data_IF_658677358703
#
_entry.id   IF_658677358703
#
_cell.length_a   1.000
_cell.length_b   1.000
_cell.length_c   1.000
_cell.angle_alpha   90.00
_cell.angle_beta   90.00
_cell.angle_gamma   90.00
#
_symmetry.space_group_name_H-M   'P 1'
#
loop_
_entity.id
_entity.type
_entity.pdbx_description
1 polymer ?
#
# COMPACT_ATOMS: atom_id res chain seq x y z
N UNK A 1 -3.58 26.77 -21.83
CA UNK A 1 -2.17 26.59 -21.55
C UNK A 1 -2.61 25.67 -19.99
N UNK A 2 -2.40 24.42 -19.69
CA UNK A 2 -2.70 24.20 -18.67
C UNK A 2 -1.47 24.36 -17.52
N UNK A 3 -1.91 24.63 -16.48
CA UNK A 3 -1.19 25.22 -15.30
C UNK A 3 -0.39 24.15 -15.09
N UNK A 4 1.21 24.36 -15.25
CA UNK A 4 2.31 23.33 -14.72
C UNK A 4 2.15 22.49 -13.12
N UNK A 5 1.73 21.01 -13.55
CA UNK A 5 1.62 20.45 -12.40
C UNK A 5 2.74 20.68 -11.29
N UNK A 6 2.41 21.01 -10.13
CA UNK A 6 3.91 20.96 -8.69
C UNK A 6 2.88 19.81 -8.41
N UNK A 7 3.84 18.98 -8.75
CA UNK A 7 4.20 17.26 -8.00
C UNK A 7 5.04 18.11 -6.28
N UNK A 8 3.28 17.82 -5.28
CA UNK A 8 3.80 17.81 -4.22
C UNK A 8 4.68 17.03 -3.29
N UNK A 9 6.04 16.82 -3.51
CA UNK A 9 6.81 16.10 -3.21
C UNK A 9 7.25 16.58 -1.53
N UNK A 10 7.42 15.04 -0.87
CA UNK A 10 7.78 14.72 0.50
C UNK A 10 9.16 15.66 1.10
N UNK A 11 9.33 16.66 1.14
CA UNK A 11 10.99 16.62 0.87
C UNK A 11 10.40 17.55 2.66
N UNK A 12 9.88 17.67 3.53
CA UNK A 12 9.86 18.03 4.55
C UNK A 12 9.18 16.89 5.46
N UNK A 13 9.71 15.43 5.44
CA UNK A 13 9.96 14.98 6.82
C UNK A 13 11.22 15.24 7.53
N UNK A 14 11.17 15.25 8.57
CA UNK A 14 11.76 15.47 9.50
C UNK A 14 12.33 14.29 9.89
N UNK A 15 13.85 14.27 9.91
CA UNK A 15 14.34 13.06 10.06
C UNK A 15 14.37 12.75 11.73
N UNK A 16 14.02 13.59 12.12
CA UNK A 16 14.61 13.85 13.81
C UNK A 16 13.04 14.26 14.58
N UNK A 17 11.94 13.80 14.81
CA UNK A 17 10.86 14.28 15.82
C UNK A 17 11.38 14.23 17.13
N UNK A 18 11.08 15.57 17.93
CA UNK A 18 11.98 16.11 18.75
C UNK A 18 10.94 14.87 20.12
N UNK A 19 12.16 14.19 20.85
CA UNK A 19 12.21 12.87 21.89
C UNK A 19 10.73 13.46 22.99
N UNK A 20 10.83 14.81 22.94
CA UNK A 20 9.47 15.18 24.03
C UNK A 20 8.60 16.16 23.13
N UNK A 21 7.67 16.09 23.18
CA UNK A 21 6.25 16.73 22.39
C UNK A 21 6.08 18.02 23.50
N UNK A 22 5.42 19.14 23.33
CA UNK A 22 5.24 20.06 24.16
C UNK A 22 3.43 19.20 25.28
N UNK A 23 3.33 18.55 24.67
CA UNK A 23 2.22 17.86 25.14
C UNK A 23 2.63 16.50 26.26
N UNK A 24 4.38 16.69 26.31
CA UNK A 24 4.83 15.72 27.30
C UNK A 24 5.01 14.29 26.51
N UNK A 25 4.95 13.96 25.41
CA UNK A 25 4.87 12.51 25.06
C UNK A 25 6.73 12.43 25.00
N UNK A 26 6.43 11.13 25.45
CA UNK A 26 8.00 10.31 25.27
C UNK A 26 8.03 9.10 23.56
N UNK A 27 8.78 9.84 22.94
CA UNK A 27 9.08 9.31 22.12
C UNK A 27 10.08 7.49 21.93
N UNK A 28 9.18 6.73 22.38
CA UNK A 28 9.80 5.38 22.97
C UNK A 28 10.73 4.61 21.98
N UNK A 29 11.03 3.22 22.02
CA UNK A 29 11.59 2.59 20.86
C UNK A 29 10.50 2.31 20.01
N UNK A 30 10.86 2.37 18.07
CA UNK A 30 9.71 2.13 17.69
C UNK A 30 9.63 0.71 17.21
N UNK A 31 8.25 0.11 17.09
CA UNK A 31 8.13 -1.39 17.08
C UNK A 31 7.01 -1.77 17.89
N UNK A 32 6.33 -2.93 17.19
CA UNK A 32 5.32 -3.85 17.43
C UNK A 32 4.72 -3.99 19.34
N UNK A 33 6.07 -3.35 19.82
CA UNK A 33 5.92 -3.81 21.52
C UNK A 33 5.05 -2.57 21.60
N UNK A 34 4.97 -1.45 20.86
CA UNK A 34 3.78 0.03 21.29
C UNK A 34 2.51 -0.48 21.09
N UNK A 35 1.77 -2.08 20.85
CA UNK A 35 0.89 -2.34 20.36
C UNK A 35 0.20 -3.66 21.04
N UNK A 36 1.30 -4.05 21.92
CA UNK A 36 0.82 -5.13 22.70
C UNK A 36 0.82 -4.87 24.24
N UNK A 37 0.16 -5.94 24.51
CA UNK A 37 0.18 -5.44 25.81
C UNK A 37 -0.17 -6.72 27.02
N UNK A 38 0.27 -7.11 27.71
CA UNK A 38 0.26 -8.26 28.87
C UNK A 38 0.83 -9.53 28.81
N UNK A 39 1.06 -9.57 27.49
CA UNK A 39 1.39 -10.87 26.89
C UNK A 39 2.60 -10.28 25.68
N UNK A 40 3.27 -11.51 24.95
CA UNK A 40 4.00 -11.13 24.04
C UNK A 40 3.35 -10.61 22.67
N UNK A 41 4.06 -10.15 21.50
CA UNK A 41 2.79 -9.90 20.61
C UNK A 41 2.71 -11.19 19.75
N UNK A 42 1.52 -11.15 18.96
CA UNK A 42 0.60 -12.31 18.61
C UNK A 42 1.27 -12.77 17.04
N UNK A 43 1.52 -11.95 16.45
CA UNK A 43 1.72 -12.00 14.83
C UNK A 43 3.16 -10.92 14.27
N UNK A 44 4.11 -12.06 15.13
CA UNK A 44 5.85 -11.61 14.75
C UNK A 44 5.86 -11.58 13.16
N UNK A 45 6.65 -10.70 12.76
CA UNK A 45 6.88 -11.64 10.79
C UNK A 45 7.51 -12.83 10.91
N UNK A 46 7.47 -13.82 10.26
CA UNK A 46 8.27 -14.79 9.99
C UNK A 46 9.70 -14.63 9.26
N UNK A 47 10.27 -15.24 9.89
CA UNK A 47 11.69 -15.76 9.43
C UNK A 47 11.94 -16.48 8.90
N UNK A 48 12.49 -16.76 7.66
CA UNK A 48 13.13 -18.04 6.81
C UNK A 48 14.33 -18.29 6.67
N UNK A 49 15.06 -19.59 6.42
CA UNK A 49 16.23 -20.27 6.43
C UNK A 49 16.48 -20.39 5.20
N UNK A 50 15.20 -20.90 4.72
CA UNK A 50 15.30 -21.04 3.27
C UNK A 50 13.77 -19.91 2.45
N UNK A 51 14.84 -19.48 1.39
CA UNK A 51 14.23 -18.37 0.60
C UNK A 51 12.94 -19.14 -0.30
N UNK A 52 12.69 -20.83 -0.70
CA UNK A 52 11.79 -20.99 -1.11
C UNK A 52 10.15 -20.96 -0.58
N UNK A 53 11.12 -21.32 0.62
CA UNK A 53 9.55 -21.45 1.65
C UNK A 53 8.86 -19.80 1.99
N UNK A 54 9.90 -18.86 2.16
CA UNK A 54 9.99 -17.19 1.93
C UNK A 54 8.93 -17.11 1.07
N UNK A 55 9.09 -17.59 -0.70
CA UNK A 55 8.64 -17.24 -1.29
C UNK A 55 7.53 -18.07 -1.31
N UNK A 56 7.67 -19.39 -1.00
CA UNK A 56 5.60 -19.97 -1.19
C UNK A 56 4.78 -19.15 -0.12
N UNK A 57 5.44 -18.50 1.44
CA UNK A 57 4.66 -17.85 2.12
C UNK A 57 4.32 -16.42 1.62
N UNK A 58 5.03 -15.68 1.32
CA UNK A 58 5.03 -14.53 0.53
C UNK A 58 3.68 -14.13 -0.44
N UNK A 59 3.87 -15.29 -1.25
CA UNK A 59 2.86 -15.89 -2.50
C UNK A 59 1.21 -16.14 -2.30
N UNK A 60 1.42 -16.96 -0.53
CA UNK A 60 0.03 -17.28 0.05
C UNK A 60 -0.71 -15.61 0.65
N UNK A 61 0.53 -15.12 1.75
CA UNK A 61 -0.17 -14.12 1.65
C UNK A 61 -0.59 -12.73 0.56
N UNK A 62 0.02 -13.00 -0.44
CA UNK A 62 -0.39 -12.36 -1.79
C UNK A 62 -2.09 -12.86 -2.32
N UNK A 63 -2.19 -14.23 -2.29
CA UNK A 63 -3.49 -14.72 -2.86
C UNK A 63 -4.34 -14.06 -1.69
N UNK A 64 -4.04 -13.87 0.06
CA UNK A 64 -5.39 -13.60 0.98
C UNK A 64 -5.10 -12.07 0.80
N UNK A 65 -4.50 -11.51 0.32
CA UNK A 65 -4.70 -10.08 0.02
C UNK A 65 -5.73 -9.77 -0.78
N UNK A 66 -6.11 -10.73 -1.94
CA UNK A 66 -6.64 -10.19 -3.24
C UNK A 66 -7.84 -10.67 -2.76
N UNK A 67 -8.20 -11.67 -1.75
CA UNK A 67 -9.42 -12.33 -1.12
C UNK A 67 -9.81 -11.10 -0.61
N UNK A 68 -9.36 -10.47 0.73
CA UNK A 68 -9.69 -9.07 1.41
C UNK A 68 -9.95 -8.12 0.37
N UNK A 69 -9.32 -8.12 -0.54
CA UNK A 69 -9.81 -6.57 -1.47
C UNK A 69 -11.10 -7.41 -2.35
N UNK A 70 -10.98 -8.52 -2.80
CA UNK A 70 -12.85 -8.85 -3.37
C UNK A 70 -13.49 -8.43 -2.32
N UNK A 71 -13.79 -9.14 -0.94
CA UNK A 71 -14.43 -8.58 0.11
C UNK A 71 -14.74 -7.78 0.50
N UNK A 72 -13.84 -6.31 0.09
CA UNK A 72 -13.87 -5.25 0.33
C UNK A 72 -14.61 -4.58 -0.36
N UNK A 73 -14.63 -4.83 -1.60
CA UNK A 73 -15.57 -4.54 -2.83
C UNK A 73 -14.32 -3.60 -3.59
N UNK A 74 -12.76 -3.93 -3.69
CA UNK A 74 -12.13 -3.34 -4.34
C UNK A 74 -11.68 -3.33 -5.68
N UNK A 75 -12.77 -4.47 -6.54
CA UNK A 75 -13.00 -5.17 -7.83
C UNK A 75 -13.42 -4.33 -9.04
N UNK A 76 -12.46 -3.95 -10.10
CA UNK A 76 -13.15 -2.80 -10.34
C UNK A 76 -12.52 -3.10 -12.35
N UNK A 77 -13.57 -4.63 -12.74
CA UNK A 77 -13.17 -4.87 -14.74
C UNK A 77 -12.25 -5.93 -13.78
N UNK A 78 -10.93 -5.68 -14.83
CA UNK A 78 -9.25 -6.26 -14.80
C UNK A 78 -8.63 -5.15 -14.39
N UNK A 79 -8.92 -4.19 -13.55
CA UNK A 79 -8.06 -2.98 -13.07
C UNK A 79 -7.35 -3.91 -12.08
N UNK A 80 -6.30 -3.29 -11.35
CA UNK A 80 -5.68 -3.16 -10.03
C UNK A 80 -4.62 -4.59 -9.85
N UNK A 81 -4.09 -4.64 -9.26
CA UNK A 81 -2.40 -5.43 -9.15
C UNK A 81 -2.02 -5.30 -7.99
N UNK A 82 -1.32 -6.51 -7.62
CA UNK A 82 -0.41 -6.27 -6.79
C UNK A 82 0.59 -7.33 -7.15
N UNK A 83 2.13 -6.54 -6.93
CA UNK A 83 3.29 -7.30 -7.06
C UNK A 83 4.29 -7.26 -6.20
N UNK A 84 5.08 -8.68 -6.33
CA UNK A 84 5.72 -8.93 -4.75
C UNK A 84 6.81 -9.52 -5.42
N UNK A 85 7.94 -8.67 -4.92
CA UNK A 85 9.56 -9.18 -5.45
C UNK A 85 9.69 -10.42 -5.16
N UNK A 86 10.60 -11.28 -6.15
CA UNK A 86 10.77 -12.66 -5.37
C UNK A 86 11.86 -12.89 -4.56
N UNK A 87 12.09 -13.81 -3.59
CA UNK A 87 12.77 -13.47 -2.14
C UNK A 87 13.91 -14.39 -2.73
N UNK A 88 14.07 -15.12 -3.51
CA UNK A 88 15.03 -16.07 -4.44
C UNK A 88 15.87 -15.25 -5.12
N UNK A 89 15.37 -14.70 -6.63
CA UNK A 89 15.60 -13.66 -6.96
C UNK A 89 15.11 -12.42 -7.22
N UNK A 90 15.76 -11.89 -6.32
CA UNK A 90 15.08 -10.46 -6.37
C UNK A 90 15.12 -9.38 -7.08
N UNK A 91 15.47 -9.63 -8.71
CA UNK A 91 15.38 -8.64 -9.80
C UNK A 91 14.36 -9.22 -10.82
N UNK A 92 12.97 -10.85 -9.90
CA UNK A 92 11.78 -10.90 -10.77
C UNK A 92 10.92 -10.52 -9.68
N UNK A 93 9.36 -10.70 -10.16
CA UNK A 93 8.29 -10.45 -9.71
C UNK A 93 7.29 -11.48 -9.95
N UNK A 94 6.44 -11.85 -8.60
CA UNK A 94 4.70 -12.13 -9.05
C UNK A 94 3.71 -11.28 -8.80
N UNK A 95 3.23 -11.65 -9.74
CA UNK A 95 2.53 -10.42 -10.02
C UNK A 95 0.60 -11.63 -10.53
N UNK A 96 -0.24 -10.78 -10.06
CA UNK A 96 -1.45 -11.73 -10.31
C UNK A 96 -1.97 -11.83 -12.08
N UNK A 97 -2.55 -12.88 -12.58
CA UNK A 97 -3.13 -13.08 -14.18
C UNK A 97 -3.59 -11.80 -14.33
N UNK A 98 -3.89 -11.56 -15.62
CA UNK A 98 -4.64 -10.65 -16.39
C UNK A 98 -6.43 -11.20 -16.51
N UNK A 99 -7.24 -10.32 -15.54
CA UNK A 99 -8.54 -11.13 -16.10
C UNK A 99 -9.12 -11.58 -15.13
N UNK A 100 -8.40 -12.41 -14.07
CA UNK A 100 -8.97 -13.06 -13.07
C UNK A 100 -9.48 -12.45 -11.82
N UNK A 101 -10.66 -12.57 -11.20
CA UNK A 101 -11.43 -11.92 -10.28
C UNK A 101 -10.66 -12.10 -9.33
N UNK A 102 -10.48 -11.04 -8.51
CA UNK A 102 -9.45 -11.32 -7.33
C UNK A 102 -9.58 -12.26 -5.90
N UNK A 103 -11.40 -12.56 -5.77
CA UNK A 103 -11.75 -13.23 -5.69
C UNK A 103 -11.83 -14.37 -5.06
N UNK A 104 -10.87 -15.04 -6.45
CA UNK A 104 -10.81 -16.28 -7.23
C UNK A 104 -9.25 -16.50 -7.46
N UNK A 105 -8.72 -15.76 -6.86
CA UNK A 105 -6.87 -15.75 -7.01
C UNK A 105 -6.45 -16.77 -5.73
N UNK A 106 -5.39 -17.74 -6.66
CA UNK A 106 -4.46 -18.59 -5.84
C UNK A 106 -3.32 -18.22 -5.45
N UNK A 107 -2.35 -18.76 -4.93
CA UNK A 107 -0.84 -18.45 -4.89
C UNK A 107 -0.35 -19.58 -6.17
N UNK A 108 -1.36 -20.25 -6.45
CA UNK A 108 -0.92 -21.33 -7.36
C UNK A 108 -1.03 -20.43 -8.84
N UNK A 109 -1.60 -19.40 -8.87
CA UNK A 109 -2.30 -18.65 -10.25
C UNK A 109 -1.13 -17.34 -10.44
N UNK A 110 -0.14 -16.98 -9.39
CA UNK A 110 0.48 -15.57 -9.40
C UNK A 110 1.45 -16.28 -10.71
N UNK A 111 2.01 -14.83 -11.61
CA UNK A 111 2.64 -15.26 -12.70
C UNK A 111 4.17 -14.30 -12.54
N UNK A 112 5.05 -15.06 -12.66
CA UNK A 112 6.48 -15.11 -12.25
C UNK A 112 7.02 -14.37 -13.78
N UNK A 113 7.61 -13.15 -13.51
CA UNK A 113 8.17 -12.19 -14.96
C UNK A 113 9.36 -11.39 -14.27
N UNK A 114 10.17 -11.27 -15.28
CA UNK A 114 11.35 -10.25 -15.74
C UNK A 114 10.78 -9.27 -15.01
N UNK A 115 12.10 -7.89 -15.16
CA UNK A 115 11.94 -6.92 -14.60
C UNK A 115 11.15 -6.14 -16.02
N UNK A 116 11.11 -6.59 -17.61
CA UNK A 116 10.43 -6.30 -18.19
C UNK A 116 9.51 -6.91 -18.90
N UNK A 117 8.91 -7.51 -17.54
CA UNK A 117 7.39 -8.49 -17.79
C UNK A 117 7.24 -9.24 -18.28
N UNK A 118 8.59 -10.20 -19.20
CA UNK A 118 8.39 -11.48 -19.94
C UNK A 118 7.87 -12.28 -18.93
N UNK A 119 6.59 -12.63 -19.22
CA UNK A 119 6.57 -13.99 -18.38
C UNK A 119 7.65 -15.05 -18.24
N UNK A 120 8.16 -15.69 -17.28
CA UNK A 120 9.14 -16.98 -16.92
C UNK A 120 8.51 -18.14 -16.89
N UNK A 121 9.29 -19.46 -17.49
CA UNK A 121 9.22 -20.59 -17.51
C UNK A 121 8.42 -21.31 -16.23
N UNK A 122 9.05 -20.57 -15.15
CA UNK A 122 8.97 -21.82 -13.74
C UNK A 122 7.78 -21.20 -13.20
N UNK A 123 7.19 -20.03 -13.85
CA UNK A 123 5.47 -19.90 -13.40
C UNK A 123 4.03 -19.84 -14.27
N UNK A 124 3.42 -20.01 -13.68
CA UNK A 124 1.92 -20.38 -14.46
C UNK A 124 1.98 -19.09 -15.67
N UNK A 125 1.63 -19.73 -17.08
CA UNK A 125 2.11 -19.05 -18.11
C UNK A 125 0.50 -18.18 -18.77
N UNK A 126 0.66 -17.38 -17.95
CA UNK A 126 -0.44 -16.48 -18.49
C UNK A 126 -0.33 -14.97 -18.41
N UNK A 127 -1.04 -14.37 -19.30
CA UNK A 127 -1.05 -12.90 -19.46
C UNK A 127 -1.08 -11.92 -18.44
N UNK A 128 -0.21 -11.00 -17.83
CA UNK A 128 -0.56 -10.01 -17.08
C UNK A 128 -0.71 -8.61 -17.80
N UNK A 129 -1.17 -7.48 -16.90
CA UNK A 129 -1.61 -6.37 -17.35
C UNK A 129 -0.33 -5.73 -17.72
N UNK A 130 0.06 -5.33 -18.35
CA UNK A 130 1.32 -4.59 -18.89
C UNK A 130 1.06 -3.09 -18.39
N UNK A 131 0.34 -2.26 -18.32
CA UNK A 131 0.74 -1.08 -17.65
C UNK A 131 0.25 -1.00 -16.13
N UNK A 132 -0.23 -1.77 -15.47
CA UNK A 132 -0.19 -2.12 -14.38
C UNK A 132 1.23 -2.64 -14.31
N UNK A 133 1.83 -3.69 -14.86
CA UNK A 133 3.25 -3.43 -14.14
C UNK A 133 4.17 -2.76 -14.54
N UNK A 134 3.92 -2.08 -15.50
CA UNK A 134 4.98 -0.85 -15.98
C UNK A 134 5.46 0.00 -14.74
N UNK A 135 4.15 0.69 -14.00
CA UNK A 135 3.91 1.52 -12.80
C UNK A 135 5.35 0.30 -11.41
N UNK A 136 4.63 -0.84 -11.58
CA UNK A 136 5.01 -1.88 -10.58
C UNK A 136 6.63 -1.94 -10.68
N UNK A 137 7.06 -2.05 -11.68
CA UNK A 137 8.47 -2.20 -12.37
C UNK A 137 9.27 -0.92 -11.81
N UNK A 138 9.05 0.10 -12.22
CA UNK A 138 9.35 1.39 -12.03
C UNK A 138 9.61 1.68 -10.43
N UNK A 139 8.92 1.31 -9.46
CA UNK A 139 8.68 1.34 -7.75
C UNK A 139 9.72 0.71 -7.74
N UNK A 140 9.52 -0.81 -7.82
CA UNK A 140 10.40 -2.10 -7.50
C UNK A 140 12.28 -1.25 -7.56
N UNK A 141 12.20 -1.13 -9.24
CA UNK A 141 13.56 -0.41 -9.41
C UNK A 141 14.21 0.85 -8.54
N UNK A 142 12.92 1.61 -8.57
CA UNK A 142 13.39 3.07 -7.44
C UNK A 142 13.71 2.45 -6.18
N UNK A 143 12.95 1.72 -5.30
CA UNK A 143 12.71 1.28 -4.53
C UNK A 143 13.51 -0.23 -3.97
N UNK A 144 14.50 -0.51 -3.85
CA UNK A 144 14.74 -1.79 -3.54
C UNK A 144 14.15 -2.89 -2.23
N UNK A 145 14.13 -1.82 -0.92
CA UNK A 145 13.27 -2.13 0.25
C UNK A 145 11.68 -2.61 -0.22
N UNK A 146 10.94 -1.65 -1.17
CA UNK A 146 9.78 -2.48 -1.20
C UNK A 146 9.24 -3.81 -2.11
N UNK A 147 9.51 -4.36 -1.34
CA UNK A 147 8.67 -6.23 -1.43
C UNK A 147 7.84 -6.19 -2.34
N UNK A 148 6.46 -5.58 -1.58
CA UNK A 148 5.27 -5.61 -2.13
C UNK A 148 4.42 -4.40 -2.86
N UNK A 149 3.97 -3.99 -3.74
CA UNK A 149 3.23 -2.69 -4.06
C UNK A 149 2.08 -2.95 -4.36
N UNK A 150 0.85 -2.88 -3.97
CA UNK A 150 -0.94 -2.76 -4.56
C UNK A 150 -1.05 -1.75 -5.13
N UNK A 151 -2.03 -1.67 -5.81
CA UNK A 151 -2.97 -0.93 -6.56
C UNK A 151 -4.00 -1.48 -7.08
N UNK A 152 -5.39 -0.69 -6.80
CA UNK A 152 -6.51 -1.08 -7.27
C UNK A 152 -7.08 0.66 -7.63
N UNK A 153 -8.69 0.43 -8.40
CA UNK A 153 -9.05 1.37 -8.79
C UNK A 153 -10.53 1.62 -7.42
N UNK A 154 -10.23 1.29 -6.15
CA UNK A 154 -11.22 1.55 -5.54
C UNK A 154 -11.82 2.67 -5.29
N UNK A 155 -13.29 2.52 -4.37
CA UNK A 155 -14.30 3.04 -4.90
C UNK A 155 -14.14 5.01 -4.59
N UNK A 156 -13.24 5.05 -3.08
CA UNK A 156 -12.77 5.94 -2.17
C UNK A 156 -11.76 6.62 -2.34
N UNK A 157 -10.81 5.71 -2.54
CA UNK A 157 -9.86 6.39 -3.58
C UNK A 157 -9.67 7.04 -4.77
N UNK A 158 -10.24 6.17 -5.80
CA UNK A 158 -10.37 6.51 -6.96
C UNK A 158 -11.23 8.46 -6.96
N UNK A 159 -12.66 8.33 -5.90
CA UNK A 159 -12.76 9.26 -5.79
C UNK A 159 -12.52 10.51 -5.26
N UNK A 160 -11.72 10.35 -3.96
CA UNK A 160 -11.11 11.28 -3.46
C UNK A 160 -9.70 11.86 -4.39
N UNK A 161 -9.15 11.02 -5.57
CA UNK A 161 -8.02 11.24 -6.17
C UNK A 161 -8.25 12.36 -7.07
N UNK A 162 -9.64 12.35 -7.42
CA UNK A 162 -10.44 13.32 -8.29
C UNK A 162 -9.79 15.61 -7.25
N UNK A 163 -9.56 15.10 -6.41
CA UNK A 163 -9.47 15.95 -5.35
C UNK A 163 -8.05 16.78 -5.68
N UNK A 164 -6.98 15.76 -5.88
CA UNK A 164 -5.68 16.42 -5.95
C UNK A 164 -4.64 17.16 -5.06
N UNK A 165 -5.70 16.53 -3.75
CA UNK A 165 -4.66 16.73 -2.61
C UNK A 165 -4.64 15.62 -1.59
N UNK A 166 -3.50 15.73 -0.62
CA UNK A 166 -3.65 14.97 0.43
C UNK A 166 -4.27 14.68 1.31
N UNK A 167 -4.31 13.79 2.00
CA UNK A 167 -5.29 13.21 3.29
C UNK A 167 -5.23 13.98 4.20
N UNK A 168 -6.17 14.87 4.50
CA UNK A 168 -5.99 15.41 5.86
C UNK A 168 -5.56 14.75 7.22
N UNK A 169 -5.12 14.98 7.97
CA UNK A 169 -5.12 14.33 9.52
C UNK A 169 -6.32 14.48 10.12
N UNK A 170 -7.38 13.91 9.82
CA UNK A 170 -8.66 13.96 10.64
C UNK A 170 -8.67 12.82 11.55
N UNK A 171 -8.33 11.93 11.91
CA UNK A 171 -8.02 10.62 12.27
C UNK A 171 -6.89 9.97 13.15
N UNK A 172 -6.91 9.44 13.89
CA UNK A 172 -5.16 8.97 14.48
C UNK A 172 -4.87 7.47 13.21
N UNK A 173 -5.91 7.26 12.71
CA UNK A 173 -5.79 6.25 11.30
C UNK A 173 -5.08 6.93 9.94
N UNK A 174 -5.51 8.16 9.83
CA UNK A 174 -4.82 9.20 8.76
C UNK A 174 -3.37 9.45 9.51
N UNK A 175 -3.06 9.14 10.73
CA UNK A 175 -1.83 9.60 10.87
C UNK A 175 -0.89 8.52 10.49
N UNK A 176 -1.45 7.38 10.25
CA UNK A 176 -0.30 6.60 10.14
C UNK A 176 0.44 6.81 8.53
N UNK A 177 -0.16 8.02 7.86
CA UNK A 177 0.37 8.65 6.28
C UNK A 177 1.08 10.07 6.83
N UNK A 178 0.97 10.03 7.84
CA UNK A 178 1.72 11.69 8.50
C UNK A 178 2.74 12.04 7.42
N UNK A 179 3.12 12.76 7.15
CA UNK A 179 4.34 13.24 6.30
C UNK A 179 4.92 11.61 5.15
N UNK A 180 4.20 10.34 4.98
CA UNK A 180 4.27 9.27 4.21
C UNK A 180 3.84 8.48 3.35
N UNK A 181 2.77 9.69 3.06
CA UNK A 181 2.09 9.92 1.44
C UNK A 181 2.46 10.96 0.86
N UNK A 182 2.03 11.04 -0.88
CA UNK A 182 1.98 11.93 -1.45
C UNK A 182 1.22 12.24 -2.76
N UNK A 183 0.74 12.68 -3.52
CA UNK A 183 0.15 13.05 -4.08
C UNK A 183 0.85 13.34 -5.85
N UNK A 184 0.44 12.18 -6.54
CA UNK A 184 0.97 12.32 -8.34
C UNK A 184 0.16 13.46 -8.55
N UNK A 185 -0.27 14.60 -9.26
CA UNK A 185 -0.93 15.04 -10.35
C UNK A 185 -1.20 15.05 -11.52
N UNK A 186 0.25 14.72 -12.18
CA UNK A 186 0.10 14.25 -13.58
C UNK A 186 -0.39 13.22 -14.15
N UNK A 187 -1.72 13.34 -14.45
CA UNK A 187 -2.63 12.29 -14.95
C UNK A 187 -2.05 12.31 -16.37
N UNK A 188 -1.32 11.22 -16.98
CA UNK A 188 -0.86 10.94 -18.36
C UNK A 188 -2.04 10.12 -19.35
N UNK A 189 -3.16 9.25 -18.74
CA UNK A 189 -3.97 8.36 -18.91
C UNK A 189 -3.55 6.90 -18.76
N UNK A 190 -3.95 5.70 -19.61
CA UNK A 190 -3.03 5.07 -19.62
C UNK A 190 -1.46 4.74 -19.78
N UNK A 191 -1.01 4.22 -18.47
CA UNK A 191 0.27 4.40 -18.07
C UNK A 191 0.84 3.14 -19.13
N UNK A 192 1.09 3.27 -20.54
CA UNK A 192 1.62 2.38 -20.64
C UNK A 192 2.99 3.09 -21.23
N UNK A 193 3.64 3.97 -20.87
CA UNK A 193 5.00 4.82 -21.39
C UNK A 193 5.64 4.83 -19.68
N UNK A 194 6.91 4.03 -20.19
CA UNK A 194 7.85 3.65 -18.81
C UNK A 194 8.31 5.21 -18.15
N UNK A 195 8.07 6.06 -18.80
CA UNK A 195 8.09 7.87 -17.83
C UNK A 195 6.84 8.10 -16.85
N UNK A 196 5.78 7.61 -17.28
CA UNK A 196 4.72 7.81 -16.22
C UNK A 196 5.18 6.52 -14.80
N UNK A 197 5.61 5.58 -14.92
CA UNK A 197 5.95 4.95 -13.67
C UNK A 197 7.16 5.06 -13.35
N UNK A 198 8.13 5.61 -13.81
CA UNK A 198 9.47 6.70 -13.48
C UNK A 198 8.65 8.07 -12.63
N UNK A 199 7.94 8.76 -12.73
CA UNK A 199 7.33 9.47 -12.27
C UNK A 199 6.64 9.69 -11.36
N UNK A 200 5.49 7.93 -10.75
CA UNK A 200 5.23 7.26 -10.07
C UNK A 200 5.81 7.26 -8.77
N UNK A 201 6.76 6.34 -9.37
CA UNK A 201 8.01 6.20 -8.53
C UNK A 201 8.69 7.53 -7.37
N UNK A 202 9.43 8.29 -8.45
CA UNK A 202 9.94 9.15 -7.75
C UNK A 202 8.27 10.14 -7.00
N UNK A 203 7.40 10.92 -7.50
CA UNK A 203 6.31 11.01 -6.43
C UNK A 203 6.18 10.37 -4.87
N UNK A 204 5.74 9.03 -5.22
CA UNK A 204 6.09 8.00 -4.03
C UNK A 204 7.21 8.58 -2.73
N UNK A 205 8.48 8.87 -3.65
CA UNK A 205 9.72 9.17 -3.09
C UNK A 205 9.84 7.90 -2.01
N UNK A 206 10.64 8.08 -0.53
CA UNK A 206 10.20 7.35 0.52
C UNK A 206 9.14 7.03 1.33
N UNK A 207 7.86 7.48 1.00
CA UNK A 207 6.72 7.63 1.38
C UNK A 207 5.99 5.94 1.32
N UNK A 208 5.04 5.15 1.71
CA UNK A 208 4.62 4.20 2.06
C UNK A 208 3.11 4.14 0.98
N UNK A 209 2.80 5.37 0.38
CA UNK A 209 1.48 5.41 -0.44
C UNK A 209 1.04 7.05 -1.00
N UNK A 210 0.74 6.49 -2.49
CA UNK A 210 0.61 7.92 -3.12
C UNK A 210 -0.62 7.52 -3.88
N UNK A 211 -1.48 8.85 -4.26
CA UNK A 211 -2.33 9.23 -4.31
C UNK A 211 -2.41 9.53 -5.44
N UNK A 212 -2.60 8.57 -7.02
CA UNK A 212 -2.64 8.74 -8.76
C UNK A 212 -4.34 9.83 -8.54
N UNK A 213 -3.61 11.20 -9.01
CA UNK A 213 -4.93 12.00 -9.22
C UNK A 213 -5.42 11.76 -10.65
N UNK A 214 -6.85 11.43 -10.49
CA UNK A 214 -8.02 11.07 -11.38
C UNK A 214 -8.08 9.27 -11.66
N UNK A 215 -7.39 8.69 -11.04
CA UNK A 215 -6.83 7.20 -11.22
C UNK A 215 -7.13 6.47 -10.40
N UNK A 216 -6.32 6.62 -9.10
CA UNK A 216 -6.81 5.68 -7.72
C UNK A 216 -5.61 5.94 -6.53
N UNK A 217 -5.40 4.71 -5.74
CA UNK A 217 -4.89 4.53 -4.88
C UNK A 217 -2.82 3.76 -5.37
N UNK A 218 -2.15 3.69 -4.60
CA UNK A 218 -0.65 3.07 -4.88
C UNK A 218 -0.38 2.86 -3.52
N UNK A 219 -0.13 1.94 -2.80
CA UNK A 219 0.74 1.36 -1.53
C UNK A 219 1.77 0.37 -1.20
N UNK A 220 2.97 0.29 -0.82
CA UNK A 220 4.55 -0.07 -0.60
C UNK A 220 4.45 -0.80 0.50
N UNK A 221 4.79 -2.04 0.82
CA UNK A 221 5.57 -2.16 1.72
C UNK A 221 6.83 -3.35 1.51
N UNK A 222 7.30 -3.89 2.85
CA UNK A 222 7.94 -4.77 3.20
C UNK A 222 6.99 -6.32 3.15
N UNK A 223 6.39 -6.00 3.14
CA UNK A 223 5.69 -7.70 3.43
C UNK A 223 4.06 -7.11 2.33
N UNK A 224 3.76 -7.78 1.58
CA UNK A 224 2.74 -8.30 0.98
C UNK A 224 1.52 -7.47 2.18
N UNK A 225 1.49 -8.11 3.10
CA UNK A 225 0.50 -7.76 4.59
C UNK A 225 0.53 -6.35 4.72
N UNK A 226 1.67 -5.61 4.85
CA UNK A 226 2.17 -4.36 5.06
C UNK A 226 1.46 -3.36 4.33
N UNK A 227 1.89 -3.68 2.43
CA UNK A 227 0.96 -2.92 1.75
C UNK A 227 -0.41 -2.99 1.65
N UNK A 228 -0.83 -3.77 1.85
CA UNK A 228 -2.40 -4.45 2.05
C UNK A 228 -3.22 -3.86 2.55
N UNK A 229 -2.67 -3.81 4.12
CA UNK A 229 -3.38 -3.27 5.36
C UNK A 229 -2.79 -1.65 4.80
N UNK A 230 -1.87 -1.38 4.20
CA UNK A 230 -2.17 0.74 3.89
C UNK A 230 -2.87 0.68 2.74
N UNK A 231 -3.15 -0.01 2.07
CA UNK A 231 -4.13 -0.07 0.90
C UNK A 231 -5.31 -0.03 1.85
N UNK A 232 -5.90 -0.99 2.40
CA UNK A 232 -7.42 -0.83 3.33
C UNK A 232 -7.61 0.30 3.73
N UNK A 233 -6.33 0.55 4.34
CA UNK A 233 -6.82 1.88 5.55
C UNK A 233 -6.63 3.26 4.49
N UNK A 234 -5.65 3.30 3.40
CA UNK A 234 -5.95 4.57 3.14
C UNK A 234 -7.58 4.61 2.25
N UNK A 235 -7.66 3.63 1.35
CA UNK A 235 -9.13 3.54 1.41
C UNK A 235 -9.97 3.97 2.40
N UNK A 236 -9.53 3.40 3.06
CA UNK A 236 -11.01 4.30 4.40
C UNK A 236 -10.88 5.45 4.82
N UNK A 237 -9.51 6.02 4.61
CA UNK A 237 -9.35 7.15 5.47
C UNK A 237 -9.63 8.18 3.88
N UNK A 238 -9.97 7.68 3.00
CA UNK A 238 -10.86 8.40 1.86
C UNK A 238 -11.83 8.40 1.92
N UNK A 239 -12.50 7.13 2.35
CA UNK A 239 -14.23 7.28 2.87
C UNK A 239 -14.50 8.24 3.79
N UNK A 240 -13.53 8.37 4.99
CA UNK A 240 -13.92 9.50 6.10
C UNK A 240 -13.95 10.55 5.74
N UNK A 241 -12.50 11.07 4.87
CA UNK A 241 -12.41 12.09 4.53
C UNK A 241 -13.16 13.15 3.92
N UNK A 242 -14.14 12.04 2.81
CA UNK A 242 -15.13 12.26 1.65
C UNK A 242 -16.57 12.65 2.98
N UNK A 243 -16.80 12.04 3.64
CA UNK A 243 -18.35 11.48 4.21
C UNK A 243 -18.00 13.19 5.13
N UNK A 244 -16.37 13.61 5.69
CA UNK A 244 -16.32 14.66 6.57
C UNK A 244 -16.26 16.21 6.13
N UNK A 245 -15.82 15.44 5.01
CA UNK A 245 -15.94 17.09 3.83
C UNK A 245 -17.32 17.32 3.14
N UNK A 246 -18.19 16.47 3.41
CA UNK A 246 -19.68 16.69 3.11
C UNK A 246 -20.63 16.81 4.32
N UNK A 247 -19.96 16.73 5.25
CA UNK A 247 -21.02 17.27 6.17
C UNK A 247 -20.64 19.12 6.77
N UNK A 248 -19.56 19.51 6.33
CA UNK A 248 -18.91 20.78 6.40
C UNK A 248 -20.15 21.73 6.13
N UNK A 249 -20.94 22.69 7.14
CA UNK A 249 -21.34 23.59 6.70
C UNK A 249 -20.58 24.91 5.55
N UNK A 250 -21.04 25.79 5.10
CA UNK A 250 -20.54 27.05 4.48
C UNK A 250 -19.63 27.46 5.48
N UNK A 251 -18.18 27.77 5.53
CA UNK A 251 -17.33 28.44 6.16
C UNK A 251 -16.60 27.33 6.95
N UNK A 252 -17.06 26.01 7.79
CA UNK A 252 -16.30 25.60 8.21
C UNK A 252 -15.36 24.84 7.92
N UNK A 253 -14.35 24.55 8.55
CA UNK A 253 -13.23 23.26 8.23
C UNK A 253 -13.37 22.31 9.46
N UNK A 254 -12.52 21.12 9.10
CA UNK A 254 -12.34 20.15 9.59
C UNK A 254 -11.30 20.50 11.05
N UNK A 255 -10.97 20.19 11.93
CA UNK A 255 -10.13 20.03 13.00
C UNK A 255 -9.46 18.83 12.73
N UNK A 256 -8.18 18.61 12.35
CA UNK A 256 -6.87 18.12 12.10
C UNK A 256 -6.49 18.22 13.65
N UNK A 257 -6.07 16.97 13.53
CA UNK A 257 -4.65 16.40 14.27
C UNK A 257 -3.72 17.52 14.32
N UNK A 258 -2.78 18.11 15.25
CA UNK A 258 -1.72 18.74 15.28
C UNK A 258 -0.62 18.12 14.66
N UNK A 259 0.53 18.52 14.14
CA UNK A 259 1.93 18.04 14.07
C UNK A 259 2.33 17.22 14.70
N UNK A 260 2.40 17.34 16.27
CA UNK A 260 3.29 16.77 17.39
C UNK A 260 2.69 15.49 17.49
N UNK A 261 1.17 15.39 17.22
CA UNK A 261 0.48 14.50 17.90
C UNK A 261 0.39 13.46 16.23
N UNK A 262 0.02 13.90 15.58
CA UNK A 262 0.33 12.88 14.10
C UNK A 262 1.58 12.27 13.73
N UNK A 263 3.04 13.31 13.88
CA UNK A 263 4.29 12.65 14.51
C UNK A 263 4.26 11.72 15.27
N UNK A 264 3.63 11.70 16.25
CA UNK A 264 3.96 10.68 17.45
C UNK A 264 3.03 9.76 17.15
N UNK A 265 1.71 9.48 16.72
CA UNK A 265 1.24 8.41 15.82
C UNK A 265 1.63 7.59 15.03
N UNK A 266 2.36 8.68 14.02
CA UNK A 266 3.41 7.30 12.74
C UNK A 266 3.76 6.60 13.90
N UNK A 267 4.80 7.26 14.55
CA UNK A 267 6.11 7.04 15.14
C UNK A 267 5.76 5.68 15.56
N UNK A 268 4.64 5.51 16.36
CA UNK A 268 4.08 4.44 17.48
C UNK A 268 3.33 3.20 16.60
N UNK A 269 2.97 3.83 15.85
CA UNK A 269 1.66 2.80 15.33
C UNK A 269 2.02 2.14 13.84
N UNK A 270 3.26 2.90 13.05
CA UNK A 270 3.22 2.73 11.65
C UNK A 270 4.18 2.16 10.88
N UNK A 271 5.31 1.29 12.29
CA UNK A 271 6.36 0.30 12.28
C UNK A 271 6.00 -0.76 10.93
N UNK A 272 6.99 -1.42 10.03
CA UNK A 272 6.39 -2.62 9.18
C UNK A 272 6.24 -3.73 9.76
N UNK A 273 6.37 -4.36 11.07
CA UNK A 273 6.19 -5.15 11.77
C UNK A 273 4.24 -4.83 12.15
N UNK A 274 4.08 -3.94 12.99
CA UNK A 274 2.97 -3.29 13.45
C UNK A 274 1.79 -3.43 12.50
N UNK A 275 2.60 -2.64 11.23
CA UNK A 275 1.33 -2.73 9.86
C UNK A 275 1.00 -4.19 9.32
N UNK A 276 2.49 -5.42 9.56
CA UNK A 276 1.82 -6.41 8.94
C UNK A 276 0.87 -7.19 9.70
N UNK A 277 1.02 -6.76 11.05
CA UNK A 277 0.16 -7.58 12.00
C UNK A 277 -1.48 -6.72 12.17
N UNK A 278 -1.38 -5.52 11.75
CA UNK A 278 -2.86 -4.95 11.63
C UNK A 278 -3.49 -5.49 10.42
N UNK A 279 -2.96 -6.53 9.14
CA UNK A 279 -3.41 -7.27 8.68
C UNK A 279 -4.23 -8.71 8.77
N UNK A 280 -3.27 -9.32 10.00
CA UNK A 280 -4.12 -10.39 10.21
C UNK A 280 -5.02 -10.92 10.65
N UNK A 281 -5.50 -9.72 11.67
CA UNK A 281 -7.28 -9.66 11.69
C UNK A 281 -8.19 -10.20 10.21
N UNK A 282 -7.92 -9.46 9.31
CA UNK A 282 -8.63 -9.68 7.82
C UNK A 282 -8.24 -10.79 7.35
N UNK A 283 -6.94 -11.42 7.40
CA UNK A 283 -6.13 -12.78 6.67
C UNK A 283 -6.60 -13.86 7.92
N UNK A 284 -6.74 -13.92 9.06
CA UNK A 284 -7.34 -15.06 9.58
C UNK A 284 -8.64 -14.93 9.44
N UNK A 285 -9.26 -14.17 8.84
CA UNK A 285 -10.99 -14.13 8.57
C UNK A 285 -11.18 -15.03 7.49
N UNK A 286 -9.63 -14.77 6.25
CA UNK A 286 -10.04 -15.27 5.07
C UNK A 286 -9.92 -16.68 4.95
N UNK A 287 -8.64 -17.25 6.10
CA UNK A 287 -8.63 -18.74 6.53
C UNK A 287 -10.27 -19.64 7.45
N UNK A 288 -10.65 -18.58 7.60
CA UNK A 288 -11.89 -18.94 8.10
C UNK A 288 -12.52 -19.56 7.26
N UNK A 289 -12.75 -18.62 6.31
CA UNK A 289 -14.00 -18.43 4.96
C UNK A 289 -13.68 -19.96 4.04
N UNK A 290 -12.30 -19.87 3.78
CA UNK A 290 -11.76 -20.61 2.45
C UNK A 290 -10.09 -20.40 2.52
N UNK A 291 -9.41 -21.82 3.17
CA UNK A 291 -8.14 -21.89 2.67
C UNK A 291 -7.70 -22.42 0.84
N UNK A 292 -8.40 -22.12 0.44
CA UNK A 292 -8.06 -22.99 -0.84
C UNK A 292 -6.96 -22.01 -1.61
N UNK A 293 -7.15 -20.84 -1.10
CA UNK A 293 -5.96 -19.92 -2.06
C UNK A 293 -5.00 -19.86 -1.51
N UNK A 294 -4.49 -20.71 -0.22
CA UNK A 294 -2.77 -21.27 -0.26
C UNK A 294 -2.46 -22.14 -1.11
N UNK A 295 -3.17 -23.04 -2.10
CA UNK A 295 -2.97 -23.92 -2.93
C UNK A 295 -2.20 -23.31 -4.21
#
# INVERSE_FOLDING_TARGET
MAPSSQTITTTDIPSEISATSSRGYQLGERGSHNIAKGMPHPYPVPTFTDKHEERKWAKQHMAAAFRVFARKGYTEGTAGHISLRDPVEPDTFWINPLAKHFGLIKASDLVHCDEHGNVLPDGPQAAINAAGFAIHSAVHKARPDVIAACHTHSVYGKTFSAMGRPLDMISQDTCTFYKSHSVYSDFGGVALEAEEGQAIAASLGNGKGVILQNHGLLTVGQTVDEAAYLFTLMERCCECQLLADAALRPGEKLKVCGDEEAAYTEHMSADPETLYTEFQPDYEMELFYNDSFLQ
#
